data_IF_404911125620
#
_entry.id   IF_404911125620
#
_cell.length_a   1.000
_cell.length_b   1.000
_cell.length_c   1.000
_cell.angle_alpha   90.00
_cell.angle_beta   90.00
_cell.angle_gamma   90.00
#
_symmetry.space_group_name_H-M   'P 1'
#
loop_
_entity.id
_entity.type
_entity.pdbx_description
1 polymer ?
#
# COMPACT_ATOMS: atom_id res chain seq x y z
N UNK A 1 -16.85 -1.69 -6.81
CA UNK A 1 -15.04 -0.92 -7.24
C UNK A 1 -15.21 -0.46 -8.29
N UNK A 2 -15.23 -1.44 -9.45
CA UNK A 2 -14.45 -0.65 -10.96
C UNK A 2 -15.78 -0.44 -11.45
N UNK A 3 -17.04 0.28 -11.35
CA UNK A 3 -17.88 0.94 -11.61
C UNK A 3 -17.90 2.52 -11.38
N UNK A 4 -17.54 2.21 -9.66
CA UNK A 4 -17.59 3.63 -9.37
C UNK A 4 -15.89 4.32 -9.36
N UNK A 5 -14.82 3.37 -9.80
CA UNK A 5 -13.61 3.89 -10.28
C UNK A 5 -13.90 4.49 -12.00
N UNK A 6 -14.76 3.74 -13.02
CA UNK A 6 -14.98 4.39 -13.98
C UNK A 6 -15.50 5.46 -14.28
N UNK A 7 -16.96 5.46 -13.33
CA UNK A 7 -17.28 6.56 -13.37
C UNK A 7 -16.71 7.75 -12.47
N UNK A 8 -15.69 7.97 -11.90
CA UNK A 8 -14.88 8.97 -11.58
C UNK A 8 -13.43 9.27 -12.43
N UNK A 9 -13.57 8.35 -13.53
CA UNK A 9 -12.43 8.73 -14.65
C UNK A 9 -10.81 8.72 -13.62
N UNK A 10 -10.75 7.49 -12.95
CA UNK A 10 -9.25 7.14 -12.44
C UNK A 10 -8.88 6.44 -12.91
N UNK A 11 -7.11 6.22 -13.06
CA UNK A 11 -6.46 6.20 -13.76
C UNK A 11 -5.77 4.71 -13.49
N UNK A 12 -6.46 4.38 -12.05
CA UNK A 12 -6.55 3.20 -11.28
C UNK A 12 -7.20 1.90 -10.11
N UNK A 13 -6.99 1.12 -9.91
CA UNK A 13 -8.37 0.72 -9.10
C UNK A 13 -7.04 -0.32 -8.17
N UNK A 14 -7.50 -0.45 -7.11
CA UNK A 14 -6.11 -1.56 -6.20
C UNK A 14 -7.18 -2.41 -5.29
N UNK A 15 -6.52 -3.67 -5.31
CA UNK A 15 -6.85 -4.64 -4.90
C UNK A 15 -5.95 -5.07 -3.67
N UNK A 16 -5.88 -5.60 -2.23
CA UNK A 16 -5.26 -5.70 -1.13
C UNK A 16 -4.78 -7.54 -1.23
N UNK A 17 -3.97 -7.38 -0.83
CA UNK A 17 -3.53 -8.88 -0.40
C UNK A 17 -3.29 -9.50 1.10
N UNK A 18 -4.51 -9.64 1.93
CA UNK A 18 -4.60 -10.23 3.24
C UNK A 18 -5.27 -11.26 3.44
N UNK A 19 -4.70 -12.32 4.31
CA UNK A 19 -5.40 -13.14 4.89
C UNK A 19 -6.14 -12.76 6.19
N UNK A 20 -5.98 -11.48 7.18
CA UNK A 20 -6.86 -11.16 7.96
C UNK A 20 -6.12 -9.51 7.87
N UNK A 21 -7.27 -8.50 8.39
CA UNK A 21 -7.05 -6.88 8.19
C UNK A 21 -6.31 -6.49 9.70
N UNK A 22 -6.21 -5.02 9.52
CA UNK A 22 -5.57 -4.45 10.53
C UNK A 22 -6.52 -4.21 11.54
N UNK A 23 -7.88 -4.52 11.45
CA UNK A 23 -8.53 -4.20 12.90
C UNK A 23 -8.69 -5.11 13.41
N UNK A 24 -8.65 -4.85 14.79
CA UNK A 24 -8.80 -6.11 15.70
C UNK A 24 -10.54 -6.37 15.75
N UNK A 25 -10.97 -7.73 15.92
CA UNK A 25 -12.22 -8.49 16.36
C UNK A 25 -13.09 -7.82 17.70
N UNK A 26 -12.42 -7.36 18.05
CA UNK A 26 -12.65 -7.17 19.97
C UNK A 26 -13.03 -5.62 19.91
N UNK A 27 -12.38 -5.10 18.63
CA UNK A 27 -13.12 -3.61 18.74
C UNK A 27 -14.23 -3.19 17.41
N UNK A 28 -13.94 -4.41 16.42
CA UNK A 28 -14.88 -4.13 15.37
C UNK A 28 -16.70 -4.36 15.94
N UNK A 29 -16.71 -3.11 16.08
CA UNK A 29 -18.68 -3.13 16.58
C UNK A 29 -19.16 -2.08 15.78
N UNK A 30 -20.41 -1.54 16.45
CA UNK A 30 -20.86 -0.59 15.31
C UNK A 30 -20.71 1.11 16.19
N UNK A 31 -19.86 0.97 17.57
CA UNK A 31 -19.83 2.27 18.22
C UNK A 31 -18.05 2.82 17.35
N UNK A 32 -17.34 1.26 17.04
CA UNK A 32 -16.17 2.01 16.22
C UNK A 32 -16.50 2.29 15.41
N UNK A 33 -16.88 1.37 14.21
CA UNK A 33 -17.34 1.87 12.91
C UNK A 33 -19.03 1.11 12.33
N UNK A 34 -19.44 1.62 11.51
CA UNK A 34 -20.49 1.66 10.86
C UNK A 34 -20.16 0.35 9.75
N UNK A 35 -18.81 0.15 9.36
CA UNK A 35 -18.98 -1.19 8.47
C UNK A 35 -19.52 -2.36 9.20
N UNK A 36 -18.81 -2.24 10.56
CA UNK A 36 -19.08 -3.49 11.37
C UNK A 36 -20.26 -4.41 11.16
N UNK A 37 -21.12 -3.24 10.48
CA UNK A 37 -22.61 -4.36 10.00
C UNK A 37 -22.47 -5.39 8.76
N UNK A 38 -21.20 -5.42 7.88
CA UNK A 38 -21.42 -5.74 6.83
C UNK A 38 -20.13 -7.09 6.85
N UNK A 39 -20.01 -7.40 8.19
CA UNK A 39 -19.12 -8.42 8.33
C UNK A 39 -18.26 -8.88 9.61
N UNK A 40 -17.12 -9.52 8.90
CA UNK A 40 -15.53 -9.58 9.86
C UNK A 40 -14.47 -8.83 9.33
N UNK A 41 -13.79 -7.78 10.05
CA UNK A 41 -12.74 -7.13 9.54
C UNK A 41 -11.43 -7.91 8.69
N UNK A 42 -11.90 -9.22 8.57
CA UNK A 42 -10.87 -10.16 8.93
C UNK A 42 -11.31 -11.12 7.35
N UNK A 43 -12.40 -10.22 6.32
CA UNK A 43 -12.66 -11.29 5.52
C UNK A 43 -12.51 -10.69 4.09
N UNK A 44 -11.26 -10.75 3.57
CA UNK A 44 -11.00 -10.68 2.08
C UNK A 44 -10.82 -12.09 1.03
N UNK A 45 -10.89 -11.29 -0.08
CA UNK A 45 -10.95 -11.88 -1.25
C UNK A 45 -9.23 -12.55 -1.39
N UNK A 46 -9.16 -13.72 -2.30
CA UNK A 46 -7.92 -14.17 -2.66
C UNK A 46 -7.92 -12.49 -3.81
N UNK A 47 -6.79 -11.92 -4.22
CA UNK A 47 -6.48 -11.24 -4.42
C UNK A 47 -6.17 -11.68 -5.96
N UNK A 48 -5.36 -12.61 -6.17
CA UNK A 48 -5.31 -13.32 -7.65
C UNK A 48 -6.65 -13.39 -8.08
N UNK A 49 -7.77 -14.15 -7.83
CA UNK A 49 -8.82 -14.67 -8.46
C UNK A 49 -9.82 -13.27 -8.39
N UNK A 50 -9.58 -12.51 -7.38
CA UNK A 50 -10.32 -10.77 -7.40
C UNK A 50 -9.81 -10.42 -8.60
N UNK A 51 -8.66 -10.33 -8.92
CA UNK A 51 -8.11 -9.65 -10.01
C UNK A 51 -8.08 -10.33 -11.37
N UNK A 52 -8.02 -11.73 -11.84
CA UNK A 52 -8.71 -12.42 -13.02
C UNK A 52 -10.13 -12.34 -13.13
N UNK A 53 -11.18 -12.10 -12.47
CA UNK A 53 -12.12 -11.74 -12.10
C UNK A 53 -12.78 -10.36 -12.79
N UNK A 54 -12.01 -9.27 -12.25
CA UNK A 54 -11.98 -7.91 -12.74
C UNK A 54 -11.52 -7.50 -13.76
N UNK A 55 -10.73 -8.42 -14.21
CA UNK A 55 -9.17 -7.75 -15.79
C UNK A 55 -10.49 -7.39 -16.91
N UNK A 56 -11.05 -8.20 -17.13
CA UNK A 56 -12.43 -8.19 -18.96
C UNK A 56 -13.09 -7.28 -18.55
N UNK A 57 -13.12 -6.48 -17.37
CA UNK A 57 -14.12 -5.02 -17.20
C UNK A 57 -13.03 -3.97 -16.58
N UNK A 58 -12.02 -4.17 -16.54
CA UNK A 58 -11.09 -2.72 -15.94
C UNK A 58 -11.11 -2.06 -17.11
N UNK A 59 -11.17 -2.32 -18.77
CA UNK A 59 -11.32 -1.21 -19.41
C UNK A 59 -10.04 -0.69 -19.36
N UNK A 60 -9.94 0.76 -19.69
CA UNK A 60 -8.51 1.58 -19.23
C UNK A 60 -8.37 1.83 -17.95
N UNK A 61 -8.38 1.48 -16.67
CA UNK A 61 -8.28 0.92 -15.54
C UNK A 61 -7.03 0.29 -15.62
N UNK A 62 -5.72 0.65 -14.85
CA UNK A 62 -4.47 -0.17 -14.90
C UNK A 62 -5.13 -0.95 -13.14
N UNK A 63 -5.05 -1.92 -13.30
CA UNK A 63 -5.36 -2.91 -12.14
C UNK A 63 -4.04 -2.70 -11.33
N UNK A 64 -3.87 -2.82 -9.67
CA UNK A 64 -3.12 -3.16 -9.21
C UNK A 64 -3.32 -3.43 -7.95
N UNK A 65 -2.18 -4.67 -7.44
CA UNK A 65 -2.13 -5.27 -5.71
C UNK A 65 -1.35 -4.28 -5.23
N UNK A 66 -1.62 -3.81 -3.74
CA UNK A 66 -0.97 -2.94 -3.20
C UNK A 66 -1.56 -3.55 -1.69
N UNK A 67 -0.37 -4.47 -1.08
CA UNK A 67 0.77 -4.82 -1.55
C UNK A 67 1.05 -6.50 -1.70
N UNK A 68 1.41 -7.02 -2.40
CA UNK A 68 1.74 -8.54 -2.39
C UNK A 68 3.41 -8.52 -1.60
N UNK A 69 3.90 -9.93 -1.05
CA UNK A 69 5.10 -10.42 -0.67
C UNK A 69 5.34 -12.04 -1.14
N UNK A 70 6.39 -11.95 -1.05
CA UNK A 70 7.06 -13.38 -1.48
C UNK A 70 7.68 -13.67 -0.23
N UNK A 71 7.21 -14.29 1.29
CA UNK A 71 6.88 -14.73 2.11
C UNK A 71 5.66 -16.03 1.82
N UNK A 72 4.76 -16.11 1.60
CA UNK A 72 3.22 -16.91 1.53
C UNK A 72 3.60 -17.29 0.12
N UNK A 73 3.96 -16.29 -1.10
CA UNK A 73 3.73 -17.55 -2.08
C UNK A 73 5.17 -17.57 -3.14
N UNK A 74 5.63 -18.25 -4.17
CA UNK A 74 6.77 -18.15 -4.44
C UNK A 74 7.15 -17.28 -5.41
N UNK A 75 8.18 -16.22 -5.66
CA UNK A 75 7.77 -15.66 -6.95
C UNK A 75 7.54 -15.81 -8.26
N UNK A 76 7.83 -16.97 -8.66
CA UNK A 76 7.51 -17.54 -9.83
C UNK A 76 6.42 -17.74 -10.20
N UNK A 77 5.25 -18.49 -8.77
CA UNK A 77 3.69 -18.16 -9.09
C UNK A 77 3.59 -16.75 -9.04
N UNK A 78 4.11 -15.25 -8.08
CA UNK A 78 3.74 -14.26 -8.43
C UNK A 78 4.12 -13.69 -10.12
N UNK A 79 5.02 -13.73 -10.86
CA UNK A 79 5.45 -13.75 -11.94
C UNK A 79 4.31 -14.08 -12.69
N UNK A 80 3.96 -15.67 -12.60
CA UNK A 80 3.27 -16.13 -13.50
C UNK A 80 1.67 -15.32 -13.47
N UNK A 81 1.19 -15.26 -12.26
CA UNK A 81 0.20 -14.59 -12.68
C UNK A 81 -0.27 -13.40 -12.57
N UNK A 82 1.39 -12.25 -12.63
CA UNK A 82 1.09 -11.04 -13.49
C UNK A 82 0.96 -11.05 -14.79
N UNK A 83 1.83 -12.00 -15.43
CA UNK A 83 1.75 -12.29 -17.05
C UNK A 83 0.42 -12.74 -17.58
N UNK A 84 -0.01 -13.30 -16.31
CA UNK A 84 -1.42 -14.28 -17.05
C UNK A 84 -2.26 -13.08 -17.10
N UNK A 85 -2.41 -12.22 -16.13
CA UNK A 85 -3.01 -10.91 -15.80
C UNK A 85 -2.77 -10.01 -17.06
N UNK A 86 -1.51 -9.43 -17.67
CA UNK A 86 -1.18 -8.94 -18.70
C UNK A 86 -2.20 -8.96 -19.34
N UNK A 87 -2.21 -10.31 -20.22
CA UNK A 87 -3.28 -10.72 -21.37
C UNK A 87 -4.96 -10.93 -21.11
N UNK A 88 -4.99 -10.21 -19.76
CA UNK A 88 -6.50 -9.79 -19.91
C UNK A 88 -6.77 -8.52 -19.56
N UNK A 89 -5.76 -7.39 -19.33
CA UNK A 89 -5.72 -6.00 -19.61
C UNK A 89 -5.82 -5.53 -20.80
N UNK A 90 -6.02 -4.14 -20.57
CA UNK A 90 -5.75 -3.12 -21.63
C UNK A 90 -4.26 -2.48 -21.38
N UNK A 91 -4.22 -2.55 -19.73
CA UNK A 91 -3.15 -1.72 -19.73
C UNK A 91 -1.90 -2.34 -18.60
N UNK A 92 -0.88 -2.32 -18.52
CA UNK A 92 0.04 -3.23 -17.75
C UNK A 92 -0.53 -3.55 -15.96
N UNK A 93 -0.62 -4.72 -15.45
CA UNK A 93 -1.17 -4.43 -14.53
C UNK A 93 -0.26 -3.91 -13.65
N UNK A 94 -0.17 -3.95 -12.40
CA UNK A 94 0.83 -2.94 -11.26
C UNK A 94 0.94 -3.97 -10.17
N UNK A 95 2.11 -4.44 -10.14
CA UNK A 95 2.39 -5.82 -9.38
C UNK A 95 3.41 -4.97 -8.04
N UNK A 96 2.61 -4.53 -7.06
CA UNK A 96 2.80 -4.25 -5.86
C UNK A 96 3.21 -5.21 -4.84
N UNK A 97 4.90 -4.77 -4.73
CA UNK A 97 5.75 -5.69 -3.70
C UNK A 97 5.82 -5.15 -2.65
N UNK A 98 5.83 -6.15 -1.47
CA UNK A 98 6.14 -5.19 0.00
C UNK A 98 7.27 -6.62 0.84
N UNK A 99 7.79 -6.01 1.72
CA UNK A 99 8.28 -7.00 2.91
C UNK A 99 7.43 -7.66 3.64
N UNK A 100 6.28 -7.70 3.25
CA UNK A 100 4.94 -8.48 3.91
C UNK A 100 5.11 -7.81 5.30
N UNK A 101 4.56 -8.58 6.44
CA UNK A 101 3.19 -7.82 7.50
C UNK A 101 3.19 -9.03 8.54
N UNK A 102 3.71 -9.37 9.85
CA UNK A 102 3.83 -10.32 10.72
C UNK A 102 1.99 -11.18 10.60
N UNK A 103 1.50 -10.38 10.81
CA UNK A 103 -0.74 -10.91 10.95
C UNK A 103 -0.75 -11.55 9.50
N UNK A 104 0.25 -11.45 8.43
CA UNK A 104 -0.34 -12.70 7.07
C UNK A 104 0.57 -13.59 7.48
N UNK A 105 1.69 -13.87 8.04
CA UNK A 105 3.09 -14.83 7.83
C UNK A 105 2.73 -15.99 9.38
N UNK A 106 3.07 -15.48 10.14
CA UNK A 106 3.52 -15.66 11.87
C UNK A 106 2.13 -16.87 12.11
N UNK A 107 0.93 -16.09 11.73
CA UNK A 107 -0.33 -16.67 12.89
C UNK A 107 -0.49 -17.88 11.26
N UNK A 108 0.01 -18.28 10.89
CA UNK A 108 -0.18 -19.36 9.82
C UNK A 108 0.86 -20.49 9.89
N UNK A 109 1.83 -19.92 10.55
CA UNK A 109 3.26 -20.94 10.47
C UNK A 109 3.96 -20.58 9.60
N UNK A 110 3.85 -19.53 8.89
CA UNK A 110 5.32 -19.13 8.38
C UNK A 110 6.15 -18.44 9.12
N UNK A 111 7.80 -18.37 8.88
CA UNK A 111 8.40 -17.54 9.18
C UNK A 111 8.64 -16.40 8.83
N UNK A 112 8.58 -14.92 9.45
CA UNK A 112 8.68 -13.77 9.51
C UNK A 112 10.23 -13.33 9.51
N UNK A 113 11.18 -13.79 8.44
CA UNK A 113 12.52 -13.69 8.11
C UNK A 113 13.01 -12.97 7.88
N UNK A 114 14.14 -12.31 7.53
CA UNK A 114 14.80 -11.37 6.61
C UNK A 114 13.86 -10.60 5.57
N UNK A 115 13.27 -10.34 5.61
CA UNK A 115 11.83 -10.05 4.57
C UNK A 115 12.85 -9.03 3.62
N UNK A 116 13.43 -7.84 4.12
CA UNK A 116 13.66 -7.50 2.84
C UNK A 116 14.80 -8.22 1.66
N UNK A 117 15.37 -8.86 2.05
CA UNK A 117 16.21 -10.23 1.36
C UNK A 117 15.74 -10.82 0.70
N UNK A 118 14.44 -11.62 1.53
CA UNK A 118 13.32 -12.03 0.29
C UNK A 118 12.70 -11.69 -0.93
N UNK A 119 12.33 -9.93 -0.58
CA UNK A 119 11.56 -9.38 -1.44
C UNK A 119 12.83 -9.02 -2.23
N UNK A 120 14.40 -8.87 -2.01
CA UNK A 120 15.29 -8.60 -3.37
C UNK A 120 15.28 -9.12 -4.24
N UNK A 121 15.58 -10.57 -3.51
CA UNK A 121 15.73 -12.30 -4.03
C UNK A 121 14.11 -12.10 -5.05
N UNK A 122 13.20 -11.99 -4.56
CA UNK A 122 11.27 -12.12 -5.52
C UNK A 122 11.87 -11.22 -6.49
N UNK A 123 12.44 -10.21 -6.28
CA UNK A 123 11.77 -8.91 -7.43
C UNK A 123 12.68 -9.12 -8.41
N UNK A 124 14.17 -9.74 -8.15
CA UNK A 124 14.43 -10.45 -9.24
C UNK A 124 14.29 -11.53 -10.17
N UNK A 125 13.98 -12.50 -9.44
CA UNK A 125 13.35 -13.49 -10.16
C UNK A 125 12.10 -13.09 -10.82
N UNK A 126 11.23 -12.44 -10.69
CA UNK A 126 9.79 -11.85 -11.31
C UNK A 126 10.56 -11.16 -12.37
N UNK A 127 11.45 -9.95 -12.06
CA UNK A 127 12.48 -9.75 -13.60
C UNK A 127 12.47 -10.67 -14.62
N UNK A 128 13.68 -11.34 -13.77
CA UNK A 128 13.67 -12.69 -14.76
C UNK A 128 13.15 -13.27 -15.72
N UNK A 129 11.98 -14.18 -14.83
CA UNK A 129 10.28 -14.44 -15.51
C UNK A 129 9.95 -13.89 -16.58
N UNK A 130 9.78 -12.12 -16.08
CA UNK A 130 9.14 -11.43 -17.20
C UNK A 130 9.82 -10.84 -18.52
N UNK A 131 11.38 -11.52 -18.91
CA UNK A 131 12.33 -11.14 -19.83
C UNK A 131 13.08 -12.25 -20.14
N UNK A 132 12.85 -13.36 -19.80
CA UNK A 132 13.32 -15.05 -20.18
C UNK A 132 12.68 -15.48 -21.60
N UNK A 133 13.74 -15.85 -22.35
CA UNK A 133 13.29 -16.72 -23.51
C UNK A 133 14.04 -17.83 -23.46
N UNK A 134 14.23 -18.24 -22.45
CA UNK A 134 14.77 -20.29 -22.52
C UNK A 134 14.98 -20.48 -20.71
N UNK A 135 15.31 -21.43 -20.50
CA UNK A 135 15.48 -21.98 -19.62
C UNK A 135 16.55 -20.73 -18.71
N UNK A 136 16.40 -20.98 -16.99
CA UNK A 136 17.37 -19.75 -16.12
C UNK A 136 17.71 -20.36 -15.30
N UNK A 137 18.79 -19.68 -14.20
CA UNK A 137 19.01 -20.23 -12.73
C UNK A 137 19.22 -19.26 -12.52
N UNK A 138 18.65 -19.14 -10.97
CA UNK A 138 18.72 -18.51 -9.74
C UNK A 138 19.15 -18.77 -8.53
N UNK A 139 20.32 -18.47 -7.80
CA UNK A 139 21.27 -18.73 -6.78
C UNK A 139 20.75 -17.85 -6.18
N UNK A 140 20.36 -17.61 -4.54
CA UNK A 140 20.16 -16.62 -4.09
C UNK A 140 20.40 -17.40 -2.35
N UNK A 141 19.80 -16.34 -1.58
CA UNK A 141 20.16 -16.78 0.44
C UNK A 141 18.69 -17.51 0.49
N UNK A 142 17.71 -17.02 -0.14
CA UNK A 142 16.45 -17.65 0.09
C UNK A 142 15.32 -18.56 -1.17
N UNK A 143 16.02 -17.99 -2.37
CA UNK A 143 15.28 -18.95 -3.08
C UNK A 143 16.59 -19.54 -4.49
N UNK A 144 15.96 -20.92 -4.37
CA UNK A 144 17.07 -21.26 -5.05
C UNK A 144 16.42 -22.46 -6.70
N UNK A 145 16.73 -21.83 -7.48
CA UNK A 145 16.19 -22.68 -8.58
C UNK A 145 17.20 -22.81 -9.90
N UNK A 146 17.47 -24.06 -9.94
CA UNK A 146 18.88 -24.57 -10.63
C UNK A 146 18.43 -24.76 -12.06
N UNK A 147 17.31 -25.25 -12.63
CA UNK A 147 16.65 -25.21 -13.96
C UNK A 147 15.02 -24.95 -13.92
N UNK A 148 15.59 -23.46 -13.84
CA UNK A 148 14.12 -22.88 -14.16
C UNK A 148 13.52 -22.83 -15.64
N UNK A 149 12.30 -22.99 -16.17
CA UNK A 149 11.48 -22.56 -17.12
C UNK A 149 10.38 -21.37 -17.26
N UNK A 150 10.11 -20.43 -17.60
CA UNK A 150 8.93 -19.66 -17.65
C UNK A 150 8.59 -19.45 -19.01
N UNK A 151 8.16 -20.29 -19.59
CA UNK A 151 7.59 -19.85 -21.50
C UNK A 151 6.19 -18.97 -21.68
N UNK A 152 5.43 -18.58 -20.48
CA UNK A 152 4.63 -17.54 -20.73
C UNK A 152 5.23 -16.04 -20.49
N UNK A 153 5.39 -15.55 -21.77
CA UNK A 153 5.78 -14.12 -21.85
C UNK A 153 4.73 -13.17 -21.24
N UNK A 154 5.00 -11.91 -20.95
CA UNK A 154 3.98 -11.07 -20.68
C UNK A 154 3.01 -10.64 -22.03
N UNK A 155 1.82 -10.32 -21.86
CA UNK A 155 1.36 -9.79 -23.77
C UNK A 155 2.24 -8.66 -23.97
N UNK A 156 2.55 -8.56 -25.27
CA UNK A 156 3.17 -7.66 -26.34
C UNK A 156 2.64 -6.19 -26.24
N UNK A 157 3.64 -4.98 -25.39
CA UNK A 157 3.56 -3.95 -25.39
C UNK A 157 2.22 -3.79 -23.74
N UNK A 158 2.51 -5.00 -22.91
CA UNK A 158 1.19 -5.04 -21.63
C UNK A 158 2.41 -5.38 -20.80
N UNK A 159 3.32 -5.51 -20.65
CA UNK A 159 4.48 -5.95 -19.56
C UNK A 159 3.99 -5.31 -18.06
N UNK A 160 3.91 -6.45 -17.14
CA UNK A 160 3.53 -5.74 -16.03
C UNK A 160 4.77 -4.84 -15.28
N UNK A 161 4.19 -4.22 -14.49
CA UNK A 161 4.61 -2.97 -13.74
C UNK A 161 5.44 -3.37 -12.54
N UNK A 162 6.42 -3.36 -11.88
CA UNK A 162 6.47 -3.85 -10.33
C UNK A 162 7.46 -2.43 -9.50
N UNK A 163 6.13 -2.65 -9.08
CA UNK A 163 6.17 -0.99 -7.62
C UNK A 163 6.27 -1.99 -6.22
N UNK A 164 7.44 -1.23 -5.61
CA UNK A 164 8.01 -1.32 -3.93
C UNK A 164 7.18 -0.41 -3.13
N UNK A 165 6.70 -0.83 -2.18
CA UNK A 165 6.45 -0.50 -0.87
C UNK A 165 7.38 -0.45 -0.17
N UNK A 166 8.46 0.78 -0.48
CA UNK A 166 9.82 1.24 0.30
C UNK A 166 9.90 2.35 0.95
N UNK A 167 10.28 1.79 2.55
CA UNK A 167 10.65 2.92 3.14
C UNK A 167 12.18 3.06 3.93
N UNK A 168 12.68 1.78 4.37
CA UNK A 168 14.11 1.96 4.66
C UNK A 168 15.13 1.92 3.83
N UNK A 169 16.25 2.57 3.91
CA UNK A 169 17.31 2.53 2.73
C UNK A 169 17.87 1.41 1.28
N UNK A 170 17.72 0.05 2.39
CA UNK A 170 17.81 -0.89 1.81
C UNK A 170 16.89 -1.21 0.89
N UNK A 171 15.80 -1.11 0.96
CA UNK A 171 14.32 -0.55 0.25
C UNK A 171 14.18 -0.11 -1.15
N UNK A 172 15.05 1.34 -0.95
CA UNK A 172 14.84 2.31 -1.36
C UNK A 172 15.71 1.55 -2.84
N UNK A 173 16.90 1.36 -2.41
CA UNK A 173 18.05 0.85 -3.29
C UNK A 173 17.58 -0.22 -4.07
N UNK A 174 16.76 -1.08 -3.78
CA UNK A 174 15.95 -1.77 -4.06
C UNK A 174 15.06 -1.75 -5.66
N UNK A 175 14.38 -0.35 -4.93
CA UNK A 175 13.21 -0.06 -5.51
C UNK A 175 13.93 0.63 -7.08
N UNK A 176 15.09 2.09 -6.87
CA UNK A 176 15.88 1.80 -7.84
C UNK A 176 16.38 1.34 -8.99
N UNK A 177 17.12 0.00 -8.10
CA UNK A 177 17.67 -0.80 -8.82
C UNK A 177 16.51 -1.77 -9.73
N UNK A 178 15.62 -2.01 -9.17
CA UNK A 178 14.79 -3.46 -9.83
C UNK A 178 13.45 -3.15 -10.41
N UNK A 179 13.11 -1.86 -9.95
CA UNK A 179 11.30 -1.52 -9.92
C UNK A 179 11.28 -0.58 -10.88
N UNK A 180 9.55 -0.48 -11.56
CA UNK A 180 8.82 0.33 -12.44
C UNK A 180 8.45 1.35 -11.63
N UNK A 181 8.13 1.29 -10.16
CA UNK A 181 7.41 2.27 -9.45
C UNK A 181 7.97 2.01 -7.97
N UNK A 182 7.53 3.64 -7.10
CA UNK A 182 7.90 3.38 -5.78
C UNK A 182 6.55 3.68 -5.41
N UNK A 183 6.01 2.72 -3.87
CA UNK A 183 4.65 2.82 -4.17
C UNK A 183 4.68 3.00 -1.90
N UNK A 184 5.27 3.96 -1.14
CA UNK A 184 4.93 3.96 0.24
C UNK A 184 3.76 4.03 0.54
N UNK A 185 3.37 3.55 1.82
CA UNK A 185 1.96 3.64 2.52
C UNK A 185 2.99 4.69 3.56
N UNK A 186 2.02 5.67 3.40
CA UNK A 186 2.69 6.78 4.47
C UNK A 186 4.05 7.13 4.63
N UNK A 187 4.54 8.52 3.91
CA UNK A 187 5.20 9.40 3.80
C UNK A 187 4.98 11.12 5.22
N UNK A 188 5.52 11.12 5.90
CA UNK A 188 5.02 12.17 6.82
C UNK A 188 5.08 13.56 6.50
N UNK A 189 6.10 13.70 5.18
CA UNK A 189 6.34 15.28 4.94
C UNK A 189 6.52 15.35 3.48
N UNK A 190 6.28 16.24 2.62
CA UNK A 190 6.84 16.08 0.94
C UNK A 190 7.97 16.42 1.23
N UNK A 191 9.19 17.13 2.29
CA UNK A 191 10.91 16.95 2.31
C UNK A 191 10.99 15.34 2.24
N UNK A 192 10.30 14.73 3.43
CA UNK A 192 10.67 13.24 3.66
C UNK A 192 10.47 12.57 2.09
N UNK A 193 9.27 12.36 1.57
CA UNK A 193 9.13 12.26 0.35
C UNK A 193 10.16 12.11 -1.22
N UNK A 194 10.30 13.58 -1.03
CA UNK A 194 11.62 14.43 -2.09
C UNK A 194 12.68 13.39 -1.87
N UNK A 195 13.58 13.70 -0.36
CA UNK A 195 14.57 12.62 0.25
C UNK A 195 14.53 11.69 -0.28
N UNK A 196 13.46 10.69 -0.06
CA UNK A 196 13.58 9.39 -0.69
C UNK A 196 13.35 9.10 -1.97
N UNK A 197 12.88 9.85 -2.80
CA UNK A 197 12.92 9.84 -4.15
C UNK A 197 14.53 10.16 -4.56
N UNK A 198 15.43 10.92 -3.89
CA UNK A 198 16.32 11.25 -4.59
C UNK A 198 17.24 10.16 -4.29
N UNK A 199 16.92 8.97 -3.42
CA UNK A 199 17.82 8.02 -2.77
C UNK A 199 17.82 6.96 -3.74
N UNK A 200 16.18 7.28 -4.28
CA UNK A 200 15.95 5.97 -5.13
C UNK A 200 16.54 6.09 -6.75
N UNK A 201 16.33 7.63 -7.15
CA UNK A 201 16.83 7.86 -8.26
C UNK A 201 18.51 7.98 -8.47
N UNK A 202 19.15 8.05 -7.53
CA UNK A 202 20.85 7.93 -7.03
C UNK A 202 21.11 6.58 -6.93
N UNK A 203 20.53 5.38 -7.07
CA UNK A 203 19.86 4.01 -6.58
C UNK A 203 19.81 3.22 -8.33
N UNK A 204 19.05 4.19 -9.13
CA UNK A 204 18.79 3.64 -10.59
C UNK A 204 20.15 3.97 -11.27
N UNK A 205 20.45 5.40 -11.15
CA UNK A 205 21.79 5.91 -12.16
C UNK A 205 22.84 5.06 -11.65
N UNK A 206 23.40 4.76 -10.08
CA UNK A 206 24.19 3.99 -10.05
C UNK A 206 23.69 2.13 -10.87
N UNK A 207 22.81 1.76 -10.77
CA UNK A 207 22.37 0.53 -11.72
C UNK A 207 22.01 0.72 -13.07
N UNK A 208 22.39 1.93 -13.94
CA UNK A 208 22.51 2.27 -15.43
C UNK A 208 20.84 2.00 -16.02
N UNK A 209 20.11 2.64 -15.06
CA UNK A 209 18.72 2.97 -15.26
C UNK A 209 17.91 4.25 -15.47
N UNK A 210 17.45 4.94 -16.05
CA UNK A 210 16.96 6.04 -16.24
C UNK A 210 15.59 6.47 -14.95
N UNK A 211 16.17 7.02 -14.16
CA UNK A 211 15.65 7.61 -13.04
C UNK A 211 13.83 8.08 -13.69
N UNK A 212 13.72 8.01 -14.49
CA UNK A 212 12.66 8.62 -15.47
C UNK A 212 11.23 6.83 -15.52
N UNK A 213 11.97 5.67 -15.59
CA UNK A 213 11.51 4.52 -15.31
C UNK A 213 11.07 4.50 -13.85
N UNK A 214 10.75 5.03 -13.28
CA UNK A 214 10.54 4.73 -11.71
C UNK A 214 8.94 5.82 -11.97
N UNK A 215 7.90 5.04 -11.83
CA UNK A 215 6.83 6.03 -11.45
C UNK A 215 7.19 6.25 -10.14
N UNK A 216 6.57 7.82 -9.39
CA UNK A 216 6.83 7.89 -8.23
C UNK A 216 5.40 7.78 -7.65
N UNK A 217 4.85 6.67 -6.41
CA UNK A 217 3.87 6.90 -6.25
C UNK A 217 3.76 7.22 -4.56
N UNK A 218 2.26 7.22 -4.14
CA UNK A 218 1.78 7.22 -2.86
C UNK A 218 0.76 7.13 -2.50
N UNK A 219 0.56 6.16 -1.56
CA UNK A 219 -0.98 5.91 -0.83
C UNK A 219 -0.87 6.60 0.07
N UNK A 220 -2.28 7.54 0.04
CA UNK A 220 -2.48 8.92 0.51
C UNK A 220 -3.84 8.15 1.52
N UNK A 221 -4.29 8.21 3.04
CA UNK A 221 -5.32 8.36 3.66
C UNK A 221 -5.42 9.54 3.74
N UNK A 222 -6.82 9.89 3.49
CA UNK A 222 -7.40 11.03 3.84
C UNK A 222 -8.63 11.24 4.53
N UNK A 223 -9.17 12.14 5.51
CA UNK A 223 -10.49 12.78 5.93
C UNK A 223 -10.96 13.57 5.58
N UNK A 224 -11.87 13.84 5.12
CA UNK A 224 -12.58 15.12 4.34
C UNK A 224 -13.49 15.40 5.01
N UNK A 225 -13.80 17.10 5.67
CA UNK A 225 -14.94 17.19 6.51
C UNK A 225 -15.46 18.18 5.91
N UNK A 226 -17.29 18.99 5.30
CA UNK A 226 -17.65 19.82 4.95
C UNK A 226 -16.86 20.91 5.71
N UNK A 227 -15.83 21.25 6.54
CA UNK A 227 -15.08 22.35 6.72
C UNK A 227 -13.71 21.90 7.90
N UNK A 228 -12.68 22.05 7.84
CA UNK A 228 -11.79 21.87 8.86
C UNK A 228 -11.84 21.65 10.27
N UNK A 229 -12.56 22.09 10.92
CA UNK A 229 -13.35 22.06 12.15
C UNK A 229 -14.30 20.21 11.92
N UNK A 230 -14.82 20.47 11.19
CA UNK A 230 -15.54 18.74 10.41
C UNK A 230 -14.86 17.77 10.63
N UNK A 231 -13.64 18.18 9.89
CA UNK A 231 -12.52 17.02 9.40
C UNK A 231 -11.72 17.01 10.77
N UNK A 232 -11.25 17.77 11.65
CA UNK A 232 -10.63 17.87 12.76
C UNK A 232 -10.89 17.10 14.10
N UNK A 233 -12.32 17.14 14.42
CA UNK A 233 -13.62 16.28 15.01
C UNK A 233 -13.66 14.41 14.55
N UNK A 234 -13.48 14.18 12.64
CA UNK A 234 -13.12 12.76 12.47
C UNK A 234 -11.95 11.93 12.74
N UNK A 235 -10.62 13.09 13.09
CA UNK A 235 -9.97 12.55 13.55
C UNK A 235 -9.51 11.84 15.08
N UNK A 236 -10.54 12.74 15.93
CA UNK A 236 -11.27 11.73 17.17
C UNK A 236 -11.73 10.66 17.45
N UNK A 237 -12.29 10.04 15.67
CA UNK A 237 -12.93 8.90 16.06
C UNK A 237 -12.32 7.83 16.33
N UNK A 238 -12.56 6.69 16.99
CA UNK A 238 -11.93 6.20 17.46
C UNK A 238 -11.29 5.11 16.24
N UNK A 239 -12.57 4.78 14.93
CA UNK A 239 -11.53 3.99 13.76
C UNK A 239 -10.56 4.78 13.04
N UNK A 240 -10.54 5.92 13.15
CA UNK A 240 -9.80 6.95 12.50
C UNK A 240 -8.61 6.89 13.36
N UNK A 241 -8.22 7.50 14.90
CA UNK A 241 -7.56 7.13 15.74
C UNK A 241 -6.43 5.89 15.71
N UNK A 242 -7.49 4.80 15.40
CA UNK A 242 -6.60 3.53 15.32
C UNK A 242 -5.49 3.74 14.06
N UNK A 243 -5.89 4.08 13.26
CA UNK A 243 -4.55 3.98 12.12
C UNK A 243 -3.45 4.85 12.87
N UNK A 244 -3.40 5.62 13.46
CA UNK A 244 -2.34 6.75 14.42
C UNK A 244 -1.91 5.60 15.72
N UNK A 245 -2.51 4.35 16.16
CA UNK A 245 -2.00 3.70 16.56
C UNK A 245 -1.21 2.76 16.35
N UNK A 246 -1.27 2.39 14.50
CA UNK A 246 -0.58 1.08 13.68
C UNK A 246 0.26 1.75 13.06
N UNK A 247 0.76 2.99 13.58
CA UNK A 247 2.06 3.55 12.75
C UNK A 247 3.23 3.42 13.62
N UNK A 248 4.40 3.81 12.87
CA UNK A 248 5.43 3.02 13.70
C UNK A 248 5.41 3.79 14.96
N UNK A 249 6.62 3.55 16.03
CA UNK A 249 7.14 3.98 17.26
C UNK A 249 7.90 5.62 16.92
N UNK A 250 8.63 5.71 15.74
CA UNK A 250 9.73 6.87 15.02
C UNK A 250 8.40 8.31 14.86
N UNK A 251 6.98 7.90 14.28
CA UNK A 251 6.43 8.46 13.88
C UNK A 251 5.78 9.73 15.06
N UNK A 252 5.63 8.63 16.41
CA UNK A 252 5.04 8.97 17.74
C UNK A 252 6.54 9.72 18.45
N UNK A 253 7.63 9.11 18.12
CA UNK A 253 9.14 10.10 18.65
C UNK A 253 8.80 11.56 18.00
N UNK A 254 8.68 11.25 16.49
CA UNK A 254 8.53 12.97 16.48
C UNK A 254 8.11 13.91 16.61
N UNK A 255 6.61 14.07 17.52
CA UNK A 255 6.21 14.71 18.13
C UNK A 255 6.18 14.73 20.04
N UNK A 256 7.18 14.12 20.57
CA UNK A 256 7.75 13.61 21.66
C UNK A 256 7.04 12.93 22.66
N UNK A 257 6.23 11.47 21.85
CA UNK A 257 5.64 10.70 22.72
C UNK A 257 6.34 9.36 22.71
N UNK A 258 6.03 9.03 23.31
CA UNK A 258 6.30 6.97 23.59
C UNK A 258 5.25 6.20 23.19
N UNK A 259 5.46 5.34 22.46
CA UNK A 259 4.27 4.52 21.44
C UNK A 259 4.18 3.42 22.58
N UNK A 260 2.69 2.92 22.71
CA UNK A 260 2.66 2.22 23.95
C UNK A 260 2.79 0.22 23.59
N UNK A 261 3.32 0.00 22.10
CA UNK A 261 4.08 -1.21 22.08
C UNK A 261 5.30 -1.30 21.84
N UNK A 262 6.02 -0.05 22.61
CA UNK A 262 7.70 -0.19 22.66
C UNK A 262 7.91 0.74 21.47
N UNK A 263 9.68 1.20 21.89
CA UNK A 263 10.14 1.99 21.21
C UNK A 263 10.51 1.85 20.08
N UNK A 264 10.28 0.18 19.80
CA UNK A 264 10.85 -0.61 18.60
C UNK A 264 10.40 -0.78 17.12
N UNK A 265 8.77 -0.30 17.76
CA UNK A 265 7.52 -1.09 17.19
C UNK A 265 7.48 -0.59 15.65
N UNK A 266 7.44 -1.27 14.78
CA UNK A 266 7.53 -0.41 12.86
C UNK A 266 6.36 -0.53 12.27
N UNK A 267 4.98 -0.26 13.31
CA UNK A 267 3.85 -0.03 13.12
C UNK A 267 3.18 -1.00 12.57
N UNK A 268 2.26 -1.49 11.09
CA UNK A 268 1.64 -2.48 10.34
C UNK A 268 2.32 -3.41 10.28
N UNK A 269 3.75 -3.27 10.00
CA UNK A 269 4.47 -4.20 9.85
C UNK A 269 5.16 -5.31 10.69
N UNK A 270 4.46 -5.15 12.34
CA UNK A 270 4.56 -5.64 13.62
C UNK A 270 3.14 -6.04 13.84
N UNK A 271 2.18 -5.07 13.83
CA UNK A 271 1.04 -5.65 14.82
C UNK A 271 0.32 -6.58 13.86
N UNK A 272 -0.22 -7.83 14.86
CA UNK A 272 -0.85 -9.34 15.15
C UNK A 272 -2.19 -8.60 15.58
N UNK A 273 -3.07 -8.28 15.12
CA UNK A 273 -4.63 -7.89 15.48
C UNK A 273 -5.01 -8.49 16.87
N UNK A 274 -5.25 -10.02 16.82
CA UNK A 274 -5.71 -10.84 17.44
C UNK A 274 -5.02 -11.16 18.46
N UNK A 275 -3.56 -10.20 18.88
CA UNK A 275 -2.95 -10.82 19.92
C UNK A 275 -3.06 -9.64 21.12
N UNK A 276 -3.73 -8.45 20.82
CA UNK A 276 -4.21 -7.71 21.18
C UNK A 276 -5.77 -7.55 22.00
N UNK A 277 -5.78 -7.86 23.29
CA UNK A 277 -6.68 -7.20 23.62
C UNK A 277 -7.71 -6.57 23.85
N UNK A 278 -8.78 -6.19 23.61
CA UNK A 278 -9.91 -5.28 23.55
C UNK A 278 -9.41 -3.92 24.52
N UNK A 279 -9.85 -4.34 25.60
CA UNK A 279 -9.12 -3.74 26.76
C UNK A 279 -7.99 -2.85 26.72
N UNK A 280 -6.95 -3.44 26.63
CA UNK A 280 -5.82 -2.78 25.75
C UNK A 280 -5.73 -1.72 24.76
N UNK A 281 -6.06 -2.10 23.78
CA UNK A 281 -6.65 -1.47 22.40
C UNK A 281 -7.38 -0.01 22.66
N UNK A 282 -8.12 -0.07 23.54
CA UNK A 282 -8.78 0.93 23.86
C UNK A 282 -8.18 1.97 24.84
N UNK A 283 -7.25 1.54 25.65
CA UNK A 283 -6.51 2.25 26.97
C UNK A 283 -5.60 2.84 25.86
N UNK A 284 -4.62 2.09 24.72
CA UNK A 284 -3.78 2.78 23.70
C UNK A 284 -4.71 3.60 23.16
N UNK A 285 -5.57 3.24 22.63
CA UNK A 285 -6.15 4.30 21.44
C UNK A 285 -6.83 5.77 22.46
N UNK A 286 -6.47 5.71 23.30
CA UNK A 286 -6.80 7.18 24.70
C UNK A 286 -5.41 8.11 24.23
N UNK A 287 -4.44 7.18 24.38
CA UNK A 287 -2.69 7.67 23.80
C UNK A 287 -2.72 8.18 23.10
N UNK A 288 -2.90 7.93 21.59
CA UNK A 288 -2.78 7.92 20.63
C UNK A 288 -2.65 9.78 20.13
N UNK A 289 -1.71 10.50 20.10
CA UNK A 289 -0.74 11.89 20.31
C UNK A 289 -1.98 12.48 19.30
N UNK A 290 -2.87 13.73 19.36
CA UNK A 290 -3.11 14.66 18.13
C UNK A 290 -2.18 14.78 17.03
N UNK A 291 -0.90 15.39 17.37
CA UNK A 291 -0.10 15.65 15.93
C UNK A 291 -0.01 14.15 15.44
N UNK A 292 0.57 13.26 15.86
CA UNK A 292 0.36 11.42 15.50
C UNK A 292 -1.03 11.70 14.46
N UNK A 293 -2.04 11.72 15.10
CA UNK A 293 -3.28 11.83 13.87
C UNK A 293 -3.03 13.12 12.51
N UNK A 294 -2.81 14.09 13.04
CA UNK A 294 -2.61 15.38 11.91
C UNK A 294 -1.70 14.94 10.91
N UNK A 295 -0.66 14.39 11.25
CA UNK A 295 0.50 13.68 10.45
C UNK A 295 -0.01 12.33 9.78
N UNK A 296 -0.94 11.65 10.10
CA UNK A 296 -1.53 10.06 9.69
C UNK A 296 -2.21 9.95 8.33
N UNK A 297 -3.18 11.35 8.15
CA UNK A 297 -3.65 11.43 7.06
C UNK A 297 -3.55 12.53 6.51
N UNK A 298 -3.80 13.32 4.88
CA UNK A 298 -4.41 14.40 4.49
C UNK A 298 -5.66 14.91 5.00
N UNK A 299 -5.91 16.21 6.08
CA UNK A 299 -7.53 16.11 6.41
C UNK A 299 -7.53 17.87 6.50
N UNK A 300 -9.24 18.00 5.98
CA UNK A 300 -9.39 19.37 5.89
C UNK A 300 -10.54 19.22 5.48
N UNK A 301 -11.02 20.25 4.48
CA UNK A 301 -12.23 20.41 3.52
C UNK A 301 -11.04 19.66 1.77
N UNK A 302 -11.91 19.73 1.04
CA UNK A 302 -11.46 19.26 -0.47
C UNK A 302 -10.12 19.96 -1.10
N UNK A 303 -10.10 20.93 -0.29
CA UNK A 303 -8.95 22.22 -0.72
C UNK A 303 -8.20 21.89 -0.20
N UNK A 304 -8.02 21.97 1.12
CA UNK A 304 -7.10 21.58 2.14
C UNK A 304 -6.31 20.06 1.35
N UNK A 305 -7.12 19.13 1.47
CA UNK A 305 -6.57 18.22 0.90
C UNK A 305 -5.68 18.17 -0.24
N UNK A 306 -6.06 18.70 -1.19
CA UNK A 306 -5.33 19.37 -2.62
C UNK A 306 -4.34 20.08 -2.31
N UNK A 307 -4.32 21.26 -1.75
CA UNK A 307 -3.16 21.94 -1.18
C UNK A 307 -2.23 21.14 -0.83
N UNK A 308 -2.67 19.77 0.07
CA UNK A 308 -1.26 19.00 0.25
C UNK A 308 -0.73 17.95 -0.68
N UNK A 309 -1.79 17.63 -1.91
CA UNK A 309 -1.38 16.76 -2.52
C UNK A 309 -0.92 17.41 -3.24
N UNK A 310 -1.14 19.28 -3.43
CA UNK A 310 0.10 20.22 -4.16
C UNK A 310 1.43 19.85 -4.10
N UNK A 311 1.91 19.80 -2.66
CA UNK A 311 2.88 20.05 -1.75
C UNK A 311 3.28 18.84 -2.26
N UNK A 312 3.43 17.59 -2.33
CA UNK A 312 3.52 16.51 -2.70
C UNK A 312 3.98 16.23 -4.35
N UNK A 313 2.84 17.01 -4.69
CA UNK A 313 3.37 16.89 -6.48
C UNK A 313 4.92 17.40 -7.04
N UNK A 314 4.68 18.69 -5.78
CA UNK A 314 6.08 19.94 -6.07
C UNK A 314 7.43 19.14 -5.44
N UNK A 315 7.14 18.07 -4.95
CA UNK A 315 8.52 17.07 -4.01
C UNK A 315 8.31 15.61 -4.88
N UNK A 316 7.43 15.87 -6.15
CA UNK A 316 7.69 14.60 -7.40
C UNK A 316 7.01 13.82 -7.35
N UNK A 317 5.92 13.58 -6.22
CA UNK A 317 4.56 12.60 -6.56
C UNK A 317 4.27 12.39 -8.57
N UNK A 318 3.75 11.99 -9.00
CA UNK A 318 3.03 11.56 -10.21
C UNK A 318 1.76 10.60 -10.18
N UNK A 319 1.63 10.09 -9.12
CA UNK A 319 0.71 8.33 -9.01
C UNK A 319 0.11 8.74 -7.56
N UNK A 320 -1.11 9.36 -7.22
CA UNK A 320 -1.61 8.95 -5.80
C UNK A 320 -2.41 7.69 -5.79
N UNK A 321 -2.72 6.66 -4.80
CA UNK A 321 -3.72 6.17 -4.21
C UNK A 321 -4.56 6.59 -2.86
N UNK A 322 -5.50 7.46 -3.63
CA UNK A 322 -6.52 7.88 -2.44
C UNK A 322 -7.42 6.95 -1.65
N UNK A 323 -6.84 6.80 -0.10
CA UNK A 323 -7.73 5.54 0.66
C UNK A 323 -8.46 6.74 1.73
N UNK A 324 -10.00 6.47 1.53
CA UNK A 324 -10.99 7.74 2.62
C UNK A 324 -11.06 6.88 3.63
N UNK A 325 -10.44 7.15 4.62
CA UNK A 325 -10.61 6.71 6.04
C UNK A 325 -11.66 7.53 6.69
N UNK A 326 -11.77 8.62 6.36
CA UNK A 326 -13.38 9.70 6.81
C UNK A 326 -14.78 8.37 6.54
N UNK A 327 -14.49 7.48 5.36
CA UNK A 327 -15.71 6.33 5.21
C UNK A 327 -15.77 5.53 6.32
N UNK A 328 -15.07 5.13 7.16
CA UNK A 328 -14.73 4.79 8.26
C UNK A 328 -16.31 5.35 9.45
N UNK A 329 -16.28 6.36 9.44
CA UNK A 329 -16.68 7.10 10.45
C UNK A 329 -18.16 6.69 9.89
N UNK A 330 -19.25 6.90 9.14
CA UNK A 330 -20.49 6.76 8.56
C UNK A 330 -20.23 6.48 7.08
N UNK A 331 -21.58 6.30 6.59
CA UNK A 331 -21.95 6.11 5.61
C UNK A 331 -22.34 7.78 4.97
N UNK A 332 -22.22 8.74 4.97
CA UNK A 332 -22.50 9.59 5.07
C UNK A 332 -21.11 10.72 4.43
N UNK A 333 -20.02 10.00 5.36
CA UNK A 333 -18.54 10.39 5.41
C UNK A 333 -18.25 9.54 3.98
N UNK A 334 -18.66 8.59 3.76
CA UNK A 334 -17.82 7.71 2.88
C UNK A 334 -18.63 7.97 1.48
N UNK A 335 -19.98 8.80 1.84
CA UNK A 335 -20.60 9.61 0.11
C UNK A 335 -19.72 10.66 -0.16
N UNK A 336 -19.30 11.17 1.13
CA UNK A 336 -18.44 12.33 0.71
C UNK A 336 -17.39 12.41 0.24
N UNK A 337 -16.65 11.58 0.72
CA UNK A 337 -15.12 11.23 0.19
C UNK A 337 -15.18 10.66 -1.17
N UNK A 338 -15.95 9.88 -1.70
CA UNK A 338 -16.09 9.56 -3.05
C UNK A 338 -16.55 10.73 -3.71
N UNK A 339 -17.07 11.71 -3.50
CA UNK A 339 -17.43 13.49 -4.27
C UNK A 339 -15.86 14.17 -3.78
N UNK A 340 -15.53 14.18 -2.80
CA UNK A 340 -13.86 14.72 -2.98
C UNK A 340 -13.21 13.68 -3.55
N UNK A 341 -13.31 12.96 -4.26
CA UNK A 341 -12.12 12.28 -4.98
C UNK A 341 -11.99 12.36 -6.39
N UNK A 342 -13.60 12.97 -6.59
CA UNK A 342 -14.01 13.78 -8.05
C UNK A 342 -13.26 14.95 -7.93
N UNK A 343 -13.52 15.36 -7.11
CA UNK A 343 -13.38 17.09 -7.05
C UNK A 343 -11.96 17.17 -7.21
N UNK A 344 -10.84 16.13 -6.60
CA UNK A 344 -9.28 15.86 -6.32
C UNK A 344 -8.93 15.44 -7.83
N UNK A 345 -9.41 14.73 -8.48
CA UNK A 345 -9.02 14.04 -9.90
C UNK A 345 -9.43 15.20 -10.60
N UNK A 346 -10.06 15.83 -10.66
CA UNK A 346 -10.16 17.17 -11.86
C UNK A 346 -9.51 18.23 -11.86
N UNK A 347 -8.42 18.76 -10.31
CA UNK A 347 -7.31 19.37 -10.16
C UNK A 347 -6.22 18.95 -10.48
N UNK A 348 -5.98 17.47 -10.19
CA UNK A 348 -4.67 17.28 -10.30
C UNK A 348 -4.18 16.58 -11.66
N UNK A 349 -5.42 16.76 -12.23
CA UNK A 349 -5.57 15.79 -14.02
C UNK A 349 -5.97 16.23 -14.66
#
# INVERSE_FOLDING_TARGET
>A
MLRLAKGLRLDSAWVVDHFMGWFPAGLWNRRFTWLARGGSPHAFFDPQALMGRLAPHAGRLQLGIGVTEALRRHPVSIAQFAMTLSHFTARPPILGLGAGERENVEPYGLPFDRPVGRLEEAVRIIRTCFTSDGPFEFRGEHFSMPDALMDLAPKEGNTPEIWVAAHGPRMLRITGQYADGWYPVYTATPDAYAAGLREIHAAAARAGRPPSDITPALQMPFVVGRSRDAARRMLDHPAIRYLGLITPASAWRAVGAEHPFGPSFRGVVDFVPHRHGAVELREALEGVPDAVMERSAAWGTVDDVAEVLGDFADAGLRHVVLTPVSGLVSRREAVRAVGAIRTLRRRLG
#
